data_IF_879105970043
#
_entry.id   IF_879105970043
#
_cell.length_a   1.000
_cell.length_b   1.000
_cell.length_c   1.000
_cell.angle_alpha   90.00
_cell.angle_beta   90.00
_cell.angle_gamma   90.00
#
_symmetry.space_group_name_H-M   'P 1'
#
loop_
_entity.id
_entity.type
_entity.pdbx_description
1 polymer ?
#
# COMPACT_ATOMS: atom_id res chain seq x y z
N UNK A 1 2.14 -24.19 24.45
CA UNK A 1 2.59 -22.89 23.63
C UNK A 1 1.40 -22.44 22.27
N UNK A 2 0.93 -21.16 23.10
CA UNK A 2 -0.37 -20.67 22.13
C UNK A 2 -0.60 -18.86 21.87
N UNK A 3 -0.29 -18.46 23.52
CA UNK A 3 -0.93 -16.97 22.85
C UNK A 3 0.63 -16.27 22.72
N UNK A 4 1.34 -16.51 23.13
CA UNK A 4 2.61 -15.84 22.57
C UNK A 4 2.78 -15.69 20.77
N UNK A 5 2.24 -16.64 20.31
CA UNK A 5 2.32 -16.83 18.63
C UNK A 5 1.27 -15.95 17.91
N UNK A 6 -0.25 -15.61 18.73
CA UNK A 6 -0.56 -15.20 18.38
C UNK A 6 -0.65 -14.11 18.12
N UNK A 7 -0.03 -13.07 19.12
CA UNK A 7 0.36 -12.05 19.19
C UNK A 7 1.81 -11.53 18.54
N UNK A 8 2.46 -12.52 18.35
CA UNK A 8 3.74 -12.06 17.67
C UNK A 8 3.54 -12.57 15.95
N UNK A 9 2.05 -13.56 15.62
CA UNK A 9 1.37 -12.91 14.36
C UNK A 9 0.87 -11.64 13.91
N UNK A 10 0.37 -11.11 14.75
CA UNK A 10 -0.87 -9.58 15.03
C UNK A 10 0.37 -8.51 15.16
N UNK A 11 1.65 -8.88 15.54
CA UNK A 11 2.65 -7.80 15.09
C UNK A 11 2.86 -7.83 13.61
N UNK A 12 3.27 -9.40 13.30
CA UNK A 12 4.09 -9.57 12.07
C UNK A 12 3.07 -8.57 11.15
N UNK A 13 1.72 -9.30 11.18
CA UNK A 13 0.70 -8.58 9.99
C UNK A 13 0.95 -7.02 10.22
N UNK A 14 0.64 -6.26 11.31
CA UNK A 14 0.02 -5.20 11.51
C UNK A 14 1.43 -4.40 11.32
N UNK A 15 2.53 -4.52 11.50
CA UNK A 15 4.13 -3.98 11.29
C UNK A 15 4.80 -3.90 9.96
N UNK A 16 4.51 -5.21 9.53
CA UNK A 16 5.61 -5.97 8.70
C UNK A 16 4.96 -6.11 7.46
N UNK A 17 3.45 -6.88 7.22
CA UNK A 17 2.93 -7.59 5.82
C UNK A 17 2.35 -6.38 5.15
N UNK A 18 1.97 -5.48 5.68
CA UNK A 18 0.75 -4.35 5.14
C UNK A 18 1.47 -3.30 4.76
N UNK A 19 1.98 -2.69 5.10
CA UNK A 19 3.14 -1.30 4.78
C UNK A 19 3.33 -1.15 4.00
N UNK A 20 3.62 -2.05 3.14
CA UNK A 20 4.11 -2.22 1.57
C UNK A 20 2.99 -2.75 0.35
N UNK A 21 1.83 -3.06 0.72
CA UNK A 21 0.62 -3.54 -0.06
C UNK A 21 -0.37 -2.24 -0.17
N UNK A 22 -1.04 -1.77 0.91
CA UNK A 22 -1.93 -0.55 0.80
C UNK A 22 -2.03 0.41 1.66
N UNK A 23 -0.74 0.97 1.50
CA UNK A 23 -1.03 2.60 1.85
C UNK A 23 -0.46 2.32 3.62
N UNK A 24 -0.37 3.51 4.16
CA UNK A 24 -0.61 3.90 5.92
C UNK A 24 -2.43 3.64 6.03
N UNK A 25 -2.18 2.59 7.08
CA UNK A 25 -3.49 1.76 7.33
C UNK A 25 -4.62 2.72 8.25
N UNK A 26 -3.75 3.95 8.79
CA UNK A 26 -4.64 4.62 9.24
C UNK A 26 -5.79 5.67 8.39
N UNK A 27 -4.86 5.97 6.99
CA UNK A 27 -5.39 6.73 5.94
C UNK A 27 -6.60 5.58 5.54
N UNK A 28 -6.46 4.81 5.49
CA UNK A 28 -7.37 3.46 5.04
C UNK A 28 -8.77 3.33 6.22
N UNK A 29 -8.20 3.93 7.65
CA UNK A 29 -9.83 3.46 8.09
C UNK A 29 -10.33 4.99 8.38
N UNK A 30 -9.43 6.41 7.59
CA UNK A 30 -10.35 7.05 7.71
C UNK A 30 -11.19 7.66 6.84
N UNK A 31 -10.70 6.71 5.56
CA UNK A 31 -11.33 7.01 4.44
C UNK A 31 -12.83 6.31 4.41
N UNK A 32 -12.66 4.93 4.86
CA UNK A 32 -14.05 4.01 5.27
C UNK A 32 -15.03 4.97 6.37
N UNK A 33 -14.43 5.45 7.83
CA UNK A 33 -15.41 6.34 8.20
C UNK A 33 -15.52 7.37 7.00
N UNK A 34 -15.26 8.22 6.42
CA UNK A 34 -15.98 8.69 5.69
C UNK A 34 -16.66 8.41 4.61
N UNK A 35 -16.79 7.55 4.13
CA UNK A 35 -17.64 6.42 2.85
C UNK A 35 -18.61 5.74 4.18
N UNK A 36 -18.69 5.41 5.40
CA UNK A 36 -19.87 4.84 6.15
C UNK A 36 -20.34 6.23 6.59
N UNK A 37 -19.53 6.72 6.92
CA UNK A 37 -20.54 8.00 7.47
C UNK A 37 -21.56 9.27 6.34
N UNK A 38 -20.98 9.17 5.05
CA UNK A 38 -22.09 9.56 3.86
C UNK A 38 -23.01 8.70 4.05
N UNK A 39 -22.58 7.36 3.79
CA UNK A 39 -23.60 6.36 3.07
C UNK A 39 -24.91 6.02 4.21
N UNK A 40 -24.23 5.85 5.50
CA UNK A 40 -25.56 6.37 7.07
C UNK A 40 -26.04 7.21 7.32
N UNK A 41 -25.89 8.28 6.67
CA UNK A 41 -26.25 9.92 7.11
C UNK A 41 -25.72 9.55 8.96
N UNK A 42 -24.48 9.48 9.58
CA UNK A 42 -24.68 9.23 10.78
C UNK A 42 -22.69 9.40 11.18
N UNK A 43 -22.28 10.46 11.79
CA UNK A 43 -20.88 10.38 12.34
C UNK A 43 -20.25 9.05 12.49
N UNK A 44 -19.45 8.42 11.62
CA UNK A 44 -18.36 7.54 12.03
C UNK A 44 -16.74 7.52 12.06
N UNK A 45 -16.38 7.62 13.00
CA UNK A 45 -15.06 7.69 13.32
C UNK A 45 -14.05 6.33 13.18
N UNK A 46 -12.66 6.68 12.87
CA UNK A 46 -11.72 5.71 12.34
C UNK A 46 -11.61 4.76 13.19
N UNK A 47 -11.96 5.23 14.45
CA UNK A 47 -12.22 4.11 16.07
C UNK A 47 -12.98 3.41 16.04
N UNK A 48 -14.25 3.47 15.40
CA UNK A 48 -15.64 3.03 15.15
C UNK A 48 -15.56 2.13 14.13
N UNK A 49 -14.82 2.38 13.06
CA UNK A 49 -14.10 1.15 11.99
C UNK A 49 -13.54 0.35 12.55
N UNK A 50 -12.27 0.53 13.20
CA UNK A 50 -11.63 -0.89 13.76
C UNK A 50 -12.26 -1.34 14.74
N UNK A 51 -13.14 -1.10 15.45
CA UNK A 51 -13.89 -1.78 16.77
C UNK A 51 -15.04 -2.69 15.45
N UNK A 52 -15.60 -2.11 15.08
CA UNK A 52 -16.77 -2.63 13.73
C UNK A 52 -16.21 -3.88 13.05
N UNK A 53 -14.71 -3.42 12.47
CA UNK A 53 -13.96 -4.59 11.76
C UNK A 53 -13.57 -5.57 13.20
N UNK A 54 -13.03 -5.83 14.34
CA UNK A 54 -12.87 -6.68 15.28
C UNK A 54 -14.42 -7.12 15.73
N UNK A 55 -15.03 -6.71 15.68
CA UNK A 55 -17.20 -7.36 15.62
C UNK A 55 -16.86 -8.00 15.07
N UNK A 56 -16.99 -8.01 13.63
CA UNK A 56 -16.81 -8.98 12.23
C UNK A 56 -15.75 -10.11 13.06
N UNK A 57 -14.91 -10.48 13.23
CA UNK A 57 -14.35 -11.19 13.65
C UNK A 57 -14.68 -11.92 15.21
N UNK A 58 -15.57 -11.18 15.46
CA UNK A 58 -15.95 -12.09 17.05
C UNK A 58 -17.32 -12.80 16.62
N UNK A 59 -18.03 -12.04 15.07
CA UNK A 59 -19.26 -12.84 14.90
C UNK A 59 -18.92 -14.11 14.06
N UNK A 60 -17.94 -14.14 13.44
CA UNK A 60 -17.12 -15.16 12.40
C UNK A 60 -17.43 -16.43 13.50
N UNK A 61 -16.56 -15.98 14.91
CA UNK A 61 -15.95 -16.88 16.10
C UNK A 61 -17.60 -17.52 16.78
N UNK A 62 -18.51 -16.57 17.12
CA UNK A 62 -20.06 -17.07 17.24
C UNK A 62 -21.01 -17.76 16.60
N UNK A 63 -20.87 -17.54 15.07
CA UNK A 63 -20.98 -18.88 13.78
C UNK A 63 -20.73 -20.33 14.42
N UNK A 64 -19.61 -20.44 15.15
CA UNK A 64 -18.86 -22.19 15.37
C UNK A 64 -17.53 -21.91 14.38
N UNK A 65 -17.44 -21.39 13.44
CA UNK A 65 -16.27 -21.33 12.60
C UNK A 65 -15.06 -20.39 13.58
N UNK A 66 -14.58 -21.09 14.42
CA UNK A 66 -13.08 -20.29 14.84
C UNK A 66 -11.89 -20.45 14.17
N UNK A 67 -11.09 -19.85 13.87
CA UNK A 67 -9.88 -20.14 13.50
C UNK A 67 -8.92 -19.29 14.25
N UNK A 68 -7.29 -19.32 14.36
CA UNK A 68 -6.60 -18.82 15.58
C UNK A 68 -6.46 -17.37 14.20
N UNK A 69 -6.97 -17.24 12.61
CA UNK A 69 -6.78 -16.01 12.57
C UNK A 69 -7.86 -14.76 12.71
N UNK A 70 -9.07 -15.35 13.53
CA UNK A 70 -9.97 -14.40 14.14
C UNK A 70 -9.70 -13.72 14.80
N UNK A 71 -8.70 -13.99 15.86
CA UNK A 71 -8.10 -13.66 17.32
C UNK A 71 -7.07 -12.94 16.92
N UNK A 72 -5.90 -13.37 15.94
CA UNK A 72 -4.97 -12.37 15.19
C UNK A 72 -5.39 -11.31 14.76
N UNK A 73 -6.63 -11.00 14.16
CA UNK A 73 -7.41 -10.00 13.25
C UNK A 73 -7.89 -9.18 14.02
N UNK A 74 -8.79 -9.60 15.10
CA UNK A 74 -9.31 -9.27 16.51
C UNK A 74 -8.48 -8.50 17.21
N UNK A 75 -6.58 -8.94 17.44
CA UNK A 75 -5.51 -8.14 18.13
C UNK A 75 -5.10 -7.36 17.14
N UNK A 76 -5.28 -7.08 15.71
CA UNK A 76 -4.54 -6.31 15.00
C UNK A 76 -5.37 -5.39 14.77
N UNK A 77 -6.72 -5.13 14.69
CA UNK A 77 -7.67 -4.19 14.69
C UNK A 77 -7.77 -3.50 15.85
N UNK A 78 -7.75 -3.50 16.86
CA UNK A 78 -7.75 -3.38 18.50
C UNK A 78 -5.78 -2.67 18.14
N UNK A 79 -4.96 -3.17 17.94
CA UNK A 79 -3.86 -2.05 18.12
C UNK A 79 -4.32 -1.01 17.09
N UNK A 80 -4.64 -1.42 15.81
CA UNK A 80 -4.88 -0.20 14.39
C UNK A 80 -5.77 0.67 14.87
N UNK A 81 -6.42 0.30 15.94
CA UNK A 81 -7.67 1.42 16.08
C UNK A 81 -7.26 2.79 17.42
N UNK A 82 -6.02 1.78 18.28
CA UNK A 82 -5.62 2.35 19.39
C UNK A 82 -4.39 3.64 18.66
N UNK A 83 -4.29 3.45 17.63
CA UNK A 83 -3.69 4.24 16.60
C UNK A 83 -4.53 5.65 16.21
N UNK A 84 -5.76 5.30 15.83
CA UNK A 84 -6.62 6.36 15.49
C UNK A 84 -7.10 6.91 16.21
N UNK A 85 -6.98 6.92 18.06
CA UNK A 85 -7.21 7.95 19.18
C UNK A 85 -7.09 9.23 18.49
N UNK A 86 -8.03 10.26 19.13
CA UNK A 86 -7.54 11.45 19.17
C UNK A 86 -6.01 12.14 19.84
N UNK A 87 -5.76 11.66 20.69
CA UNK A 87 -4.63 11.68 21.25
C UNK A 87 -3.53 10.99 20.96
N UNK A 88 -3.77 9.85 19.80
CA UNK A 88 -2.68 9.42 19.31
C UNK A 88 -2.54 9.79 18.14
N UNK A 89 -3.38 10.21 17.58
CA UNK A 89 -3.07 11.60 16.57
C UNK A 89 -1.93 12.63 16.36
N UNK A 90 -2.91 13.58 17.63
CA UNK A 90 -2.47 14.36 18.18
C UNK A 90 -0.82 14.21 18.91
N UNK A 91 0.02 13.62 19.35
CA UNK A 91 1.18 12.79 19.50
C UNK A 91 1.86 12.67 18.27
N UNK A 92 1.32 12.19 17.85
CA UNK A 92 1.76 11.82 16.03
C UNK A 92 2.36 12.97 15.25
N UNK A 93 1.20 14.26 15.18
CA UNK A 93 1.31 15.45 14.77
C UNK A 93 2.35 16.58 15.84
N UNK A 94 2.52 16.00 17.33
CA UNK A 94 3.34 16.88 18.15
C UNK A 94 4.65 16.01 17.71
N UNK A 95 4.57 15.03 17.82
CA UNK A 95 6.35 14.38 16.76
C UNK A 95 6.99 14.73 15.70
N UNK A 96 5.90 15.13 14.52
CA UNK A 96 6.27 14.97 13.64
C UNK A 96 7.04 16.64 13.59
N UNK A 97 6.22 17.62 14.36
CA UNK A 97 6.45 19.16 14.89
C UNK A 97 8.04 19.43 15.81
N UNK A 98 7.96 18.28 16.70
CA UNK A 98 9.32 17.88 17.01
C UNK A 98 10.34 17.93 16.70
N UNK A 99 10.49 17.21 14.96
CA UNK A 99 11.67 17.04 14.33
C UNK A 99 11.81 18.24 14.22
N UNK A 100 13.06 18.85 14.36
CA UNK A 100 13.87 19.85 14.04
C UNK A 100 13.16 20.36 12.20
N UNK A 101 12.82 21.61 12.04
CA UNK A 101 13.32 21.84 10.50
C UNK A 101 14.05 21.99 9.70
N UNK A 102 13.84 21.18 8.46
CA UNK A 102 15.62 20.54 7.82
C UNK A 102 15.56 22.22 7.58
N UNK A 103 16.97 22.34 7.72
CA UNK A 103 17.18 23.94 7.91
C UNK A 103 17.25 23.74 6.30
N UNK A 104 16.28 24.90 5.61
CA UNK A 104 15.81 25.29 4.65
C UNK A 104 17.15 25.95 4.30
N UNK A 105 18.22 25.69 3.96
CA UNK A 105 18.86 26.12 3.21
C UNK A 105 18.29 27.09 1.80
N UNK A 106 18.05 28.20 2.21
CA UNK A 106 17.45 28.88 1.02
C UNK A 106 17.58 27.96 -0.37
N UNK A 107 16.14 27.61 -1.06
CA UNK A 107 16.03 26.49 -2.04
C UNK A 107 16.93 27.58 -3.26
N UNK A 108 17.85 27.19 -3.12
CA UNK A 108 18.96 26.89 -4.33
C UNK A 108 17.65 26.88 -5.46
N UNK A 109 16.82 27.41 -6.26
CA UNK A 109 15.83 27.58 -7.36
C UNK A 109 16.06 26.02 -7.99
N UNK A 110 15.45 25.25 -8.17
CA UNK A 110 16.11 23.81 -8.32
C UNK A 110 17.22 24.22 -9.83
N UNK A 111 18.38 24.56 -9.56
CA UNK A 111 19.50 24.78 -10.15
C UNK A 111 19.24 23.15 -11.42
N UNK A 112 18.50 23.93 -12.74
CA UNK A 112 18.15 23.05 -14.04
C UNK A 112 19.16 21.95 -13.84
N UNK A 113 19.02 20.98 -12.93
CA UNK A 113 20.08 19.51 -13.71
C UNK A 113 19.92 19.09 -14.39
N UNK A 114 21.53 19.76 -15.32
CA UNK A 114 21.98 19.60 -16.54
C UNK A 114 21.32 18.36 -16.83
N UNK A 115 20.80 18.22 -17.53
CA UNK A 115 20.12 16.41 -17.89
C UNK A 115 21.44 15.99 -17.95
N UNK A 116 21.44 15.14 -16.75
CA UNK A 116 22.37 13.69 -16.73
C UNK A 116 21.90 12.52 -17.43
N UNK A 117 22.28 12.62 -18.37
CA UNK A 117 21.69 11.91 -19.89
C UNK A 117 20.58 10.37 -19.00
N UNK A 118 19.12 10.84 -19.52
CA UNK A 118 18.36 9.84 -19.25
C UNK A 118 18.96 8.41 -19.67
N UNK A 119 19.44 7.40 -18.72
CA UNK A 119 20.12 6.55 -18.70
C UNK A 119 18.62 5.10 -19.34
N UNK A 120 18.71 5.19 -21.16
CA UNK A 120 17.87 3.95 -21.56
C UNK A 120 17.70 3.42 -20.94
N UNK A 121 16.71 3.10 -20.52
CA UNK A 121 16.57 1.61 -19.54
C UNK A 121 15.78 0.98 -20.59
N UNK A 122 16.77 -0.73 -20.71
CA UNK A 122 16.40 -1.13 -22.02
C UNK A 122 15.39 -1.74 -21.77
N UNK A 123 14.24 -1.32 -22.62
CA UNK A 123 13.07 -1.72 -22.27
C UNK A 123 12.79 -3.48 -22.89
N UNK A 124 13.75 -3.68 -24.01
CA UNK A 124 13.83 -4.82 -24.02
C UNK A 124 13.94 -5.79 -22.96
N UNK A 125 15.28 -5.87 -22.32
CA UNK A 125 15.54 -6.33 -21.32
C UNK A 125 14.49 -6.18 -20.12
N UNK A 126 13.83 -5.46 -19.96
CA UNK A 126 12.77 -5.23 -18.88
C UNK A 126 12.09 -6.62 -19.63
N UNK A 127 11.32 -6.67 -20.78
CA UNK A 127 10.41 -7.37 -21.46
C UNK A 127 10.86 -9.12 -21.18
N UNK A 128 12.22 -9.55 -21.36
CA UNK A 128 12.87 -10.59 -21.02
C UNK A 128 12.99 -11.03 -20.13
N UNK A 129 13.32 -10.33 -19.05
CA UNK A 129 13.25 -10.37 -17.31
C UNK A 129 12.11 -10.95 -16.84
N UNK A 130 11.46 -10.19 -17.09
CA UNK A 130 9.82 -10.53 -16.95
C UNK A 130 9.44 -11.53 -17.40
N UNK A 131 9.56 -12.01 -18.34
CA UNK A 131 9.18 -13.03 -19.31
C UNK A 131 9.83 -14.41 -18.78
N UNK A 132 10.79 -14.27 -18.22
CA UNK A 132 11.84 -15.50 -17.30
C UNK A 132 11.31 -15.51 -15.71
N UNK A 133 10.32 -14.94 -15.46
CA UNK A 133 9.52 -14.84 -14.42
C UNK A 133 10.23 -13.84 -13.20
N UNK A 134 11.25 -13.15 -13.17
CA UNK A 134 11.55 -12.45 -12.12
C UNK A 134 10.77 -11.47 -11.98
N UNK A 135 10.71 -10.84 -10.24
CA UNK A 135 10.20 -9.70 -9.55
C UNK A 135 10.86 -8.21 -10.23
N UNK A 136 9.38 -7.56 -9.88
CA UNK A 136 9.52 -6.06 -10.41
C UNK A 136 10.57 -5.64 -10.00
N UNK A 137 10.58 -6.03 -8.69
CA UNK A 137 12.22 -5.21 -7.53
C UNK A 137 13.45 -6.30 -7.94
N UNK A 138 13.47 -7.08 -8.94
CA UNK A 138 14.67 -8.00 -8.99
C UNK A 138 15.00 -7.34 -10.05
N UNK A 139 14.10 -7.00 -10.97
CA UNK A 139 14.53 -6.48 -12.55
C UNK A 139 15.05 -4.87 -11.84
N UNK A 140 14.50 -4.24 -11.52
CA UNK A 140 14.91 -3.01 -10.86
C UNK A 140 16.06 -2.48 -10.19
N UNK A 141 16.62 -3.61 -9.41
CA UNK A 141 18.12 -4.08 -8.92
C UNK A 141 18.77 -4.23 -9.90
N UNK A 142 18.68 -5.02 -11.06
CA UNK A 142 19.87 -5.44 -11.84
C UNK A 142 19.54 -4.72 -12.60
N UNK A 143 18.63 -3.67 -13.21
CA UNK A 143 18.38 -2.60 -13.79
C UNK A 143 19.14 -1.12 -13.78
N UNK A 144 19.66 -1.26 -12.25
CA UNK A 144 19.44 0.14 -11.63
C UNK A 144 18.67 1.17 -11.79
N UNK A 145 17.43 0.69 -12.01
CA UNK A 145 16.14 1.45 -11.96
C UNK A 145 15.39 1.84 -10.94
N UNK A 146 14.08 1.96 -11.15
CA UNK A 146 12.95 2.54 -9.74
C UNK A 146 11.96 1.61 -10.14
N UNK A 147 11.43 0.86 -9.04
CA UNK A 147 10.62 -0.22 -9.27
C UNK A 147 9.29 0.90 -10.16
N UNK A 148 8.84 2.36 -9.87
CA UNK A 148 7.90 3.06 -10.53
C UNK A 148 8.17 2.65 -12.41
N UNK A 149 9.63 2.44 -12.86
CA UNK A 149 10.38 2.62 -13.95
C UNK A 149 9.90 1.23 -14.93
N UNK A 150 10.09 0.16 -13.57
CA UNK A 150 9.43 -0.82 -14.86
C UNK A 150 8.48 -1.40 -14.37
N UNK A 151 6.98 -0.70 -13.40
CA UNK A 151 6.20 -0.60 -14.11
C UNK A 151 5.11 -0.29 -14.49
N UNK A 152 5.92 1.12 -15.47
CA UNK A 152 4.97 1.91 -16.41
C UNK A 152 5.70 1.26 -17.27
N UNK A 153 7.10 0.93 -17.94
CA UNK A 153 7.33 -0.15 -19.01
C UNK A 153 6.52 -1.60 -19.54
N UNK A 154 6.19 -2.04 -18.38
CA UNK A 154 5.24 -3.22 -18.19
C UNK A 154 3.82 -2.97 -18.42
N UNK A 155 3.43 -1.67 -18.16
CA UNK A 155 1.87 -1.08 -18.46
C UNK A 155 1.96 -0.97 -19.73
N UNK A 156 3.02 -0.16 -20.51
CA UNK A 156 3.08 0.80 -21.80
C UNK A 156 2.81 -0.31 -22.94
N UNK A 157 3.87 -1.47 -22.76
CA UNK A 157 3.82 -3.09 -23.43
C UNK A 157 2.96 -3.43 -23.43
N UNK A 158 1.62 -3.71 -22.81
CA UNK A 158 0.86 -4.29 -22.43
C UNK A 158 -0.43 -3.78 -23.17
N UNK A 159 -0.51 -2.27 -22.86
CA UNK A 159 -1.62 -1.13 -23.96
C UNK A 159 -0.47 -1.69 -25.56
N UNK A 160 0.55 -1.71 -25.98
CA UNK A 160 0.92 -1.94 -26.85
C UNK A 160 0.64 -2.73 -27.83
N UNK A 161 0.94 -3.73 -27.09
CA UNK A 161 0.27 -5.18 -27.52
C UNK A 161 -0.94 -5.31 -27.78
N UNK A 162 -1.86 -5.05 -27.15
CA UNK A 162 -3.44 -5.55 -26.83
C UNK A 162 -4.02 -3.91 -28.47
N UNK A 163 -2.82 -3.10 -28.99
CA UNK A 163 -3.48 -2.24 -29.74
C UNK A 163 -3.00 -2.69 -30.85
N UNK A 164 -1.99 -3.55 -30.85
CA UNK A 164 -1.44 -4.41 -32.10
C UNK A 164 -2.30 -5.43 -32.79
N UNK A 165 -2.61 -6.28 -31.61
CA UNK A 165 -3.95 -7.44 -31.92
C UNK A 165 -5.05 -6.97 -32.22
N UNK A 166 -5.72 -5.63 -32.23
CA UNK A 166 -6.75 -4.99 -32.33
C UNK A 166 -6.64 -4.01 -33.86
N UNK A 167 -5.28 -3.76 -34.37
CA UNK A 167 -5.28 -3.52 -35.43
C UNK A 167 -4.94 -4.62 -36.40
N UNK A 168 -4.59 -5.68 -36.33
CA UNK A 168 -4.11 -6.95 -36.96
C UNK A 168 -5.46 -7.53 -37.15
N UNK A 169 -6.60 -7.39 -36.21
CA UNK A 169 -7.58 -8.23 -36.49
C UNK A 169 -8.71 -7.66 -37.23
N UNK A 170 -8.92 -5.80 -37.26
CA UNK A 170 -9.08 -5.20 -38.51
C UNK A 170 -8.58 -5.44 -39.30
N UNK A 171 -7.61 -5.19 -40.28
CA UNK A 171 -6.89 -5.71 -41.23
C UNK A 171 -7.61 -6.74 -41.34
N UNK A 172 -7.45 -8.07 -40.96
CA UNK A 172 -7.58 -9.35 -41.29
C UNK A 172 -9.48 -9.90 -41.60
N UNK A 173 -10.16 -8.07 -41.40
CA UNK A 173 -11.51 -8.60 -41.88
C UNK A 173 -11.78 -7.55 -42.76
N UNK A 174 -11.23 -6.85 -43.22
CA UNK A 174 -11.05 -6.02 -43.97
C UNK A 174 -10.71 -6.70 -45.91
#
# INVERSE_FOLDING_TARGET
>A
MFRKQILENAIRIVCQDRRDKYGQIEDNFGLIADLWSSYLGASVTAVDVAMMMGMLKMARIKTGKYTQDNFVDLAGYAACGAECTPEALQEKERRVADVPEPIVEPMRSPKKKKSGRKKTVDTAKIRALHNAGWSAAKIADELGCSNAAVYENLRQMRAENEESEETEKEESET
#
